data_IF_910015726694
#
_entry.id   IF_910015726694
#
_cell.length_a   1.000
_cell.length_b   1.000
_cell.length_c   1.000
_cell.angle_alpha   90.00
_cell.angle_beta   90.00
_cell.angle_gamma   90.00
#
_symmetry.space_group_name_H-M   'P 1'
#
loop_
_entity.id
_entity.type
_entity.pdbx_description
1 polymer ?
#
# COMPACT_ATOMS: atom_id res chain seq x y z
N UNK A 1 -19.72 -3.16 12.57
CA UNK A 1 -19.16 -2.18 11.99
C UNK A 1 -17.98 -1.60 11.82
N UNK A 2 -17.41 -2.14 12.55
CA UNK A 2 -15.07 -1.68 11.96
C UNK A 2 -15.24 -2.36 10.18
N UNK A 3 -15.60 -3.54 9.85
CA UNK A 3 -14.88 -3.62 8.46
C UNK A 3 -15.74 -3.04 7.43
N UNK A 4 -17.16 -2.52 7.71
CA UNK A 4 -17.54 -1.65 6.98
C UNK A 4 -16.94 -0.13 6.61
N UNK A 5 -16.19 0.30 8.17
CA UNK A 5 -15.16 1.74 7.93
C UNK A 5 -13.63 1.14 7.55
N UNK A 6 -13.25 -0.35 7.78
CA UNK A 6 -11.88 -0.40 7.00
C UNK A 6 -12.01 -0.25 5.65
N UNK A 7 -12.69 -1.31 5.31
CA UNK A 7 -12.87 -1.63 3.32
C UNK A 7 -13.07 -0.30 2.60
N UNK A 8 -13.60 0.59 2.99
CA UNK A 8 -13.78 2.00 1.69
C UNK A 8 -12.24 2.59 2.29
N UNK A 9 -11.72 2.87 2.98
CA UNK A 9 -10.58 3.58 3.25
C UNK A 9 -9.54 2.65 2.88
N UNK A 10 -9.24 1.47 2.69
CA UNK A 10 -8.48 0.48 2.62
C UNK A 10 -8.74 0.41 0.87
N UNK A 11 -9.90 0.37 0.59
CA UNK A 11 -9.72 0.94 -1.33
C UNK A 11 -9.38 1.94 -1.52
N UNK A 12 -9.78 3.20 -0.92
CA UNK A 12 -9.23 4.82 -1.31
C UNK A 12 -7.79 4.15 -1.24
N UNK A 13 -7.10 3.74 -0.17
CA UNK A 13 -5.43 3.59 0.06
C UNK A 13 -4.94 2.92 -1.06
N UNK A 14 -5.46 1.94 -1.30
CA UNK A 14 -4.88 0.98 -2.78
C UNK A 14 -4.72 1.79 -3.68
N UNK A 15 -6.53 2.77 -4.46
CA UNK A 15 -6.73 3.22 -5.33
C UNK A 15 -5.72 4.50 -5.85
N UNK A 16 -5.04 5.17 -4.38
CA UNK A 16 -4.41 6.72 -4.26
C UNK A 16 -2.97 6.11 -4.70
N UNK A 17 -2.37 5.09 -4.03
CA UNK A 17 -0.94 4.03 -4.30
C UNK A 17 -0.97 3.91 -5.57
N UNK A 18 -1.94 3.26 -6.02
CA UNK A 18 -1.91 2.64 -7.92
C UNK A 18 -1.82 3.30 -8.86
N UNK A 19 -2.82 4.59 -8.09
CA UNK A 19 -2.67 6.61 -9.54
C UNK A 19 -1.33 7.08 -8.92
N UNK A 20 -0.72 6.53 -7.71
CA UNK A 20 0.61 7.46 -8.10
C UNK A 20 1.47 6.60 -8.57
N UNK A 21 1.67 5.30 -8.46
CA UNK A 21 2.71 4.63 -9.63
C UNK A 21 2.47 4.88 -11.28
N UNK A 22 0.87 4.80 -11.44
CA UNK A 22 0.83 5.58 -13.09
C UNK A 22 1.00 6.70 -13.74
N UNK A 23 0.74 8.21 -12.32
CA UNK A 23 0.96 9.20 -12.81
C UNK A 23 2.93 9.69 -12.54
N UNK A 24 3.65 9.06 -11.93
CA UNK A 24 5.26 8.82 -11.64
C UNK A 24 5.64 8.10 -13.44
N UNK A 25 4.78 7.53 -13.17
CA UNK A 25 5.35 6.54 -14.50
C UNK A 25 5.25 7.31 -15.62
N UNK A 26 3.69 8.18 -15.80
CA UNK A 26 3.63 9.00 -16.93
C UNK A 26 4.67 10.56 -17.05
N UNK A 27 5.37 10.63 -16.04
CA UNK A 27 6.50 11.74 -15.59
C UNK A 27 7.71 10.95 -15.79
N UNK A 28 7.61 9.78 -15.63
CA UNK A 28 8.87 8.91 -16.43
C UNK A 28 9.16 9.20 -17.93
N UNK A 29 8.25 9.34 -18.55
CA UNK A 29 7.84 8.99 -20.12
C UNK A 29 6.68 8.23 -20.43
N UNK A 30 6.02 7.31 -19.53
CA UNK A 30 5.74 5.70 -20.39
C UNK A 30 4.17 6.39 -20.34
N UNK A 31 3.19 6.36 -21.17
CA UNK A 31 1.90 6.44 -21.34
C UNK A 31 0.63 5.75 -21.12
N UNK A 32 1.54 4.08 -20.88
CA UNK A 32 0.66 3.23 -20.92
C UNK A 32 -0.52 3.26 -19.58
N UNK A 33 -0.37 3.53 -18.73
CA UNK A 33 -1.46 3.37 -17.76
C UNK A 33 -2.41 4.39 -18.14
N UNK A 34 -2.19 5.88 -18.38
CA UNK A 34 -2.87 7.10 -19.20
C UNK A 34 -3.69 6.50 -20.43
N UNK A 35 -3.26 5.45 -21.11
CA UNK A 35 -3.86 5.53 -22.71
C UNK A 35 -5.07 4.13 -21.83
N UNK A 36 -4.70 3.31 -20.97
CA UNK A 36 -5.54 2.25 -20.59
C UNK A 36 -6.64 3.51 -19.42
N UNK A 37 -6.59 4.44 -19.36
CA UNK A 37 -7.38 5.02 -18.61
C UNK A 37 -7.31 4.65 -17.12
N UNK A 38 -6.10 4.32 -16.79
CA UNK A 38 -6.28 3.62 -14.88
C UNK A 38 -5.57 5.11 -14.77
N UNK A 39 -4.95 5.93 -15.01
CA UNK A 39 -5.06 7.43 -13.76
C UNK A 39 -6.55 7.86 -13.53
N UNK A 40 -7.18 7.26 -12.38
CA UNK A 40 -8.58 7.29 -12.25
C UNK A 40 -8.93 6.66 -10.86
N UNK A 41 -9.44 7.81 -10.10
CA UNK A 41 -10.03 7.59 -8.34
C UNK A 41 -10.95 6.29 -8.39
N UNK A 42 -11.30 6.00 -9.59
CA UNK A 42 -12.75 4.74 -9.62
C UNK A 42 -12.02 3.76 -9.02
N UNK A 43 -12.47 3.25 -7.85
CA UNK A 43 -12.10 2.35 -7.38
C UNK A 43 -12.14 0.58 -8.54
N UNK A 44 -13.22 0.76 -8.87
CA UNK A 44 -14.06 -0.14 -10.02
C UNK A 44 -12.61 -0.46 -11.29
N UNK A 45 -12.08 0.36 -11.42
CA UNK A 45 -11.27 0.26 -12.13
C UNK A 45 -9.86 -0.28 -12.03
N UNK A 46 -9.81 -0.46 -10.84
CA UNK A 46 -8.36 -1.15 -9.87
C UNK A 46 -8.72 -2.71 -9.21
N UNK A 47 -10.08 -2.87 -9.41
CA UNK A 47 -9.92 -4.25 -8.58
C UNK A 47 -9.95 -5.19 -9.35
N UNK A 48 -9.30 -6.70 -9.44
CA UNK A 48 -9.20 -7.62 -9.84
C UNK A 48 -10.47 -8.29 -9.31
N UNK A 49 -11.84 -9.12 -10.21
CA UNK A 49 -12.66 -9.47 -9.44
C UNK A 49 -12.45 -10.88 -8.73
N UNK A 50 -11.28 -11.40 -9.41
CA UNK A 50 -10.91 -12.63 -8.94
C UNK A 50 -10.27 -12.73 -7.60
N UNK A 51 -9.01 -11.76 -7.28
CA UNK A 51 -8.40 -11.42 -6.27
C UNK A 51 -8.85 -10.76 -5.11
N UNK A 52 -9.87 -9.07 -5.58
CA UNK A 52 -10.84 -8.74 -4.84
C UNK A 52 -12.28 -8.72 -4.59
N UNK A 53 -12.93 -9.95 -4.91
CA UNK A 53 -13.89 -10.11 -4.76
C UNK A 53 -14.27 -11.92 -4.67
N UNK A 54 -13.56 -13.13 -5.44
CA UNK A 54 -13.99 -13.96 -5.37
C UNK A 54 -13.00 -14.78 -4.24
N UNK A 55 -11.81 -14.54 -4.11
CA UNK A 55 -10.80 -15.02 -3.25
C UNK A 55 -11.11 -14.82 -1.94
N UNK A 56 -11.83 -13.43 -1.28
CA UNK A 56 -11.76 -13.11 -0.13
C UNK A 56 -13.76 -14.18 0.62
N UNK A 57 -14.35 -14.42 -0.52
CA UNK A 57 -15.70 -14.84 -0.51
C UNK A 57 -15.28 -16.39 -0.42
N UNK A 58 -14.48 -17.02 -0.97
CA UNK A 58 -13.98 -18.19 -0.81
C UNK A 58 -13.37 -18.82 0.46
N UNK A 59 -12.74 -17.79 1.32
CA UNK A 59 -12.53 -17.83 2.27
C UNK A 59 -13.27 -17.31 3.55
N UNK A 60 -14.24 -16.90 3.20
CA UNK A 60 -15.44 -16.06 4.09
C UNK A 60 -15.74 -17.63 4.29
N UNK A 61 -16.34 -18.26 2.89
CA UNK A 61 -17.26 -19.21 3.38
C UNK A 61 -16.63 -20.48 3.68
N UNK A 62 -14.98 -20.63 3.72
CA UNK A 62 -14.27 -21.78 4.60
C UNK A 62 -14.43 -21.95 5.79
N UNK A 63 -14.34 -20.51 6.54
CA UNK A 63 -14.50 -19.79 7.86
C UNK A 63 -13.13 -20.00 8.18
N UNK A 64 -12.08 -19.81 7.27
CA UNK A 64 -10.70 -19.38 7.55
C UNK A 64 -10.22 -18.54 8.56
N UNK A 65 -11.09 -17.49 8.79
CA UNK A 65 -10.66 -16.25 9.37
C UNK A 65 -10.08 -15.44 8.36
N UNK A 66 -9.25 -15.34 7.50
CA UNK A 66 -8.60 -14.77 6.29
C UNK A 66 -9.48 -14.46 5.53
N UNK A 67 -9.06 -13.01 4.87
CA UNK A 67 -9.56 -12.45 3.73
C UNK A 67 -8.42 -11.91 2.85
N UNK A 68 -7.98 -13.12 2.25
CA UNK A 68 -6.69 -12.64 1.27
C UNK A 68 -7.44 -11.90 -0.14
N UNK A 69 -6.79 -10.60 -0.38
CA UNK A 69 -7.36 -10.22 -1.35
C UNK A 69 -6.23 -9.36 -2.27
N UNK A 70 -6.24 -9.14 -3.88
CA UNK A 70 -5.38 -8.64 -4.35
C UNK A 70 -6.00 -7.40 -5.34
N UNK A 71 -5.79 -6.17 -5.09
CA UNK A 71 -6.20 -5.70 -6.26
C UNK A 71 -5.44 -5.48 -8.16
N UNK A 72 -6.06 -5.22 -8.91
CA UNK A 72 -5.51 -5.18 -9.81
C UNK A 72 -4.50 -4.01 -10.16
N UNK A 73 -2.71 -4.62 -10.23
CA UNK A 73 -1.78 -3.75 -10.53
C UNK A 73 -1.79 -2.22 -11.73
N UNK A 74 -1.95 -1.36 -11.20
CA UNK A 74 -1.38 -0.37 -13.05
C UNK A 74 0.23 -0.80 -13.21
N UNK A 75 -0.94 -1.05 -14.90
CA UNK A 75 0.42 -1.98 -16.43
C UNK A 75 1.56 -0.43 -16.10
N UNK A 76 2.58 -0.52 -15.88
CA UNK A 76 3.77 0.19 -16.33
C UNK A 76 5.05 -0.65 -17.13
N UNK A 77 5.28 0.52 -17.99
CA UNK A 77 6.64 0.17 -18.68
C UNK A 77 7.63 0.52 -18.97
N UNK A 78 8.77 -0.14 -17.83
CA UNK A 78 10.01 0.50 -17.78
C UNK A 78 10.82 0.61 -18.71
N UNK A 79 10.57 0.21 -19.97
CA UNK A 79 11.06 0.34 -21.23
C UNK A 79 11.17 1.64 -21.84
N UNK A 80 9.79 2.97 -21.58
CA UNK A 80 9.59 3.64 -21.73
C UNK A 80 10.23 4.90 -21.29
N UNK A 81 10.91 4.56 -19.83
CA UNK A 81 11.20 5.89 -18.94
C UNK A 81 12.54 6.27 -19.19
N UNK A 82 12.61 7.83 -19.31
CA UNK A 82 13.97 8.63 -20.03
C UNK A 82 14.89 8.14 -19.08
N UNK A 83 15.01 7.94 -17.79
CA UNK A 83 16.24 6.56 -17.48
C UNK A 83 15.09 5.76 -16.70
N UNK A 84 15.66 4.31 -16.99
CA UNK A 84 15.42 3.32 -16.45
C UNK A 84 15.57 2.49 -15.06
N UNK A 85 17.06 3.05 -14.71
CA UNK A 85 17.17 2.61 -13.56
C UNK A 85 16.70 3.80 -12.31
N UNK A 86 16.73 4.93 -12.51
CA UNK A 86 16.24 5.91 -12.05
C UNK A 86 14.67 6.16 -11.92
N UNK A 87 13.94 5.98 -12.46
CA UNK A 87 12.51 6.12 -13.44
C UNK A 87 11.93 4.65 -12.78
N UNK A 88 12.22 3.37 -12.57
CA UNK A 88 11.81 2.64 -12.01
C UNK A 88 11.69 2.97 -10.27
N UNK A 89 13.31 3.03 -9.65
CA UNK A 89 13.48 3.58 -8.15
C UNK A 89 11.86 4.60 -7.82
N UNK A 90 11.64 5.82 -8.97
CA UNK A 90 10.83 6.85 -8.49
C UNK A 90 9.50 6.03 -8.71
N UNK A 91 9.13 5.60 -9.74
CA UNK A 91 7.86 4.83 -9.52
C UNK A 91 7.44 4.09 -8.82
N UNK A 92 8.51 2.86 -8.44
CA UNK A 92 8.03 2.09 -6.92
C UNK A 92 8.00 3.02 -6.01
N UNK A 93 8.79 3.84 -5.57
CA UNK A 93 8.77 4.66 -4.43
C UNK A 93 7.56 5.73 -4.55
N UNK A 94 7.18 5.87 -5.76
CA UNK A 94 5.57 6.88 -5.62
C UNK A 94 4.38 6.46 -5.01
N UNK A 95 4.07 5.30 -5.25
CA UNK A 95 3.39 4.84 -3.93
C UNK A 95 3.16 4.30 -2.39
N UNK A 96 4.32 4.15 -2.25
CA UNK A 96 4.86 3.91 -0.35
C UNK A 96 4.83 5.52 -0.62
N UNK A 97 5.12 6.44 -1.44
CA UNK A 97 5.29 8.26 -0.62
C UNK A 97 3.52 8.83 -0.28
N UNK A 98 3.15 8.01 -1.01
CA UNK A 98 1.53 8.53 -1.62
C UNK A 98 0.44 7.82 -0.26
N UNK A 99 0.99 7.00 0.01
CA UNK A 99 0.56 6.09 1.23
C UNK A 99 1.30 6.50 2.63
N UNK A 100 2.20 7.41 2.68
CA UNK A 100 2.91 8.09 4.17
C UNK A 100 2.13 9.73 4.12
N UNK A 101 1.83 10.03 2.88
CA UNK A 101 1.37 10.96 2.63
C UNK A 101 -0.30 11.51 3.09
N UNK A 102 -0.87 10.29 3.00
CA UNK A 102 -2.18 10.07 3.22
C UNK A 102 -2.41 9.28 4.72
N UNK A 103 -1.27 8.69 5.33
CA UNK A 103 -0.88 8.45 6.68
C UNK A 103 -1.14 9.86 7.55
N UNK A 104 0.06 11.13 6.93
CA UNK A 104 -0.22 11.96 7.57
C UNK A 104 -1.28 13.27 7.35
N UNK A 105 -1.90 13.07 6.16
CA UNK A 105 -3.22 13.57 6.09
C UNK A 105 -4.31 13.00 6.91
N UNK A 106 -4.49 11.80 7.48
CA UNK A 106 -5.43 11.23 8.03
C UNK A 106 -5.27 11.76 9.67
N UNK A 107 -4.19 12.00 10.41
CA UNK A 107 -3.60 12.19 11.06
C UNK A 107 -3.81 13.19 11.80
N UNK A 108 -3.64 14.72 10.34
CA UNK A 108 -4.02 15.63 10.54
C UNK A 108 -5.56 16.21 10.93
N UNK A 109 -6.14 15.46 9.63
CA UNK A 109 -7.58 14.93 10.02
C UNK A 109 -8.27 14.69 11.38
N UNK A 110 -7.66 13.95 11.89
CA UNK A 110 -7.96 13.20 13.52
C UNK A 110 -7.58 14.40 14.78
N UNK A 111 -6.75 15.07 14.23
CA UNK A 111 -6.00 16.24 15.37
C UNK A 111 -7.07 17.24 15.33
N UNK A 112 -7.19 17.79 14.31
CA UNK A 112 -8.80 18.69 13.81
C UNK A 112 -9.99 18.44 14.39
N UNK A 113 -10.85 17.13 14.52
CA UNK A 113 -12.05 16.72 14.88
C UNK A 113 -11.96 16.91 16.49
N UNK A 114 -10.92 15.81 17.13
CA UNK A 114 -10.68 15.47 18.53
C UNK A 114 -10.70 17.38 18.65
N UNK A 115 -10.24 18.19 18.59
CA UNK A 115 -10.03 19.66 18.53
C UNK A 115 -12.01 20.77 18.53
N UNK A 116 -12.79 19.81 17.71
CA UNK A 116 -14.13 19.91 17.56
C UNK A 116 -15.03 20.15 18.54
N UNK A 117 -14.77 18.73 19.64
CA UNK A 117 -15.56 18.21 20.62
C UNK A 117 -15.67 16.96 20.47
N UNK A 118 -16.96 16.55 20.71
CA UNK A 118 -17.54 14.91 21.44
C UNK A 118 -19.02 15.21 20.44
N UNK A 119 -18.95 13.95 20.10
CA UNK A 119 -20.89 13.53 19.22
C UNK A 119 -20.40 12.41 18.27
N UNK A 120 -21.38 11.78 18.36
CA UNK A 120 -21.64 10.16 17.31
C UNK A 120 -20.67 10.19 15.71
N UNK A 121 -21.06 11.64 15.41
CA UNK A 121 -20.17 11.84 13.94
C UNK A 121 -18.58 11.68 14.03
N UNK A 122 -18.33 12.85 15.49
CA UNK A 122 -16.93 13.09 14.98
C UNK A 122 -16.40 11.60 15.76
N UNK A 123 -16.66 10.99 16.55
CA UNK A 123 -16.02 9.49 17.01
C UNK A 123 -16.10 8.51 16.50
N UNK A 124 -16.83 8.38 14.93
CA UNK A 124 -17.02 7.62 13.68
C UNK A 124 -16.06 7.81 12.56
N UNK A 125 -15.66 9.52 12.11
CA UNK A 125 -14.82 9.88 11.54
C UNK A 125 -13.85 9.80 12.52
N UNK A 126 -13.13 9.94 13.72
CA UNK A 126 -11.98 9.19 14.38
C UNK A 126 -11.84 8.08 14.17
N UNK A 127 -12.33 6.74 14.16
CA UNK A 127 -12.39 5.82 13.78
C UNK A 127 -12.33 5.48 12.42
N UNK A 128 -12.80 6.04 11.46
CA UNK A 128 -11.91 6.41 10.21
C UNK A 128 -10.62 6.85 9.74
N UNK A 129 -10.23 7.54 9.91
CA UNK A 129 -8.74 8.32 10.51
C UNK A 129 -8.01 7.57 11.02
N UNK A 130 -8.52 6.80 11.98
CA UNK A 130 -7.28 5.75 12.78
C UNK A 130 -6.99 4.73 11.92
N UNK A 131 -7.98 4.36 10.72
CA UNK A 131 -7.75 2.98 10.07
C UNK A 131 -7.30 3.26 9.20
N UNK A 132 -7.11 5.09 8.27
CA UNK A 132 -6.72 5.47 7.46
C UNK A 132 -5.24 5.76 7.75
N UNK A 133 -4.79 5.96 9.37
CA UNK A 133 -3.54 6.06 9.37
C UNK A 133 -2.78 4.84 9.15
N UNK A 134 -3.14 3.69 9.99
CA UNK A 134 -2.86 2.52 10.08
C UNK A 134 -2.57 1.64 8.96
N UNK A 135 -3.60 1.62 8.04
CA UNK A 135 -3.83 1.01 6.87
C UNK A 135 -2.69 1.80 5.67
N UNK A 136 -2.67 2.86 5.63
CA UNK A 136 -1.80 3.68 4.65
C UNK A 136 -0.13 3.19 5.23
N UNK A 137 0.19 3.84 7.18
CA UNK A 137 1.49 2.80 6.88
C UNK A 137 1.73 1.71 7.08
N UNK A 138 0.73 0.75 7.11
CA UNK A 138 0.97 -0.65 7.24
C UNK A 138 1.47 -0.78 5.38
N UNK A 139 0.73 -0.44 4.13
CA UNK A 139 0.64 -0.50 3.22
C UNK A 139 2.22 0.08 2.74
N UNK A 140 3.00 0.99 3.23
CA UNK A 140 3.62 1.63 2.99
C UNK A 140 5.26 1.38 3.50
N UNK A 141 4.91 0.77 4.80
CA UNK A 141 6.34 -0.39 5.14
C UNK A 141 5.80 -1.50 4.68
N UNK A 142 4.82 -2.55 4.49
CA UNK A 142 4.66 -3.61 3.42
C UNK A 142 5.37 -3.48 2.27
N UNK A 143 4.72 -3.03 1.30
CA UNK A 143 5.80 -2.38 -0.04
C UNK A 143 6.92 -2.06 -0.18
N UNK A 144 7.30 -1.44 1.45
CA UNK A 144 8.98 -1.40 1.51
C UNK A 144 9.50 -2.89 1.39
N UNK A 145 9.22 -3.43 1.77
CA UNK A 145 10.14 -5.09 2.34
C UNK A 145 10.26 -6.00 0.50
N UNK A 146 11.54 -5.87 0.87
CA UNK A 146 11.95 -6.00 -0.67
C UNK A 146 12.07 -7.54 -1.17
N UNK A 147 11.32 -7.95 -1.42
CA UNK A 147 10.41 -9.04 -1.92
C UNK A 147 9.69 -9.02 -3.18
N UNK A 148 9.62 -9.35 -4.33
CA UNK A 148 8.85 -8.91 -5.13
C UNK A 148 7.69 -10.12 -4.84
N UNK A 149 6.35 -9.27 -5.57
CA UNK A 149 5.93 -8.52 -5.90
C UNK A 149 6.13 -6.81 -5.43
N UNK A 150 5.86 -7.10 -4.27
CA UNK A 150 6.40 -5.67 -3.35
C UNK A 150 7.44 -4.39 -4.26
N UNK A 151 7.04 -3.42 -3.74
CA UNK A 151 7.73 -2.19 -4.61
C UNK A 151 9.18 -2.09 -4.26
N UNK A 152 9.84 -2.66 -3.01
CA UNK A 152 10.81 -2.15 -2.49
C UNK A 152 11.80 -2.94 -2.83
N UNK A 153 10.96 -4.15 -3.48
CA UNK A 153 12.17 -5.03 -4.23
C UNK A 153 12.55 -4.44 -5.97
N UNK A 154 11.75 -3.16 -6.50
CA UNK A 154 12.16 -2.94 -7.32
C UNK A 154 13.86 -2.09 -7.16
N UNK A 155 13.61 -1.16 -5.98
CA UNK A 155 14.22 -0.09 -5.48
C UNK A 155 15.66 -1.14 -5.12
N UNK A 156 15.73 -2.23 -4.20
CA UNK A 156 16.84 -2.91 -4.00
C UNK A 156 17.12 -4.00 -5.59
N UNK A 157 16.63 -4.32 -6.34
CA UNK A 157 16.74 -4.81 -7.79
C UNK A 157 17.87 -3.61 -8.16
N UNK A 158 17.42 -2.76 -8.60
CA UNK A 158 18.50 -1.40 -9.07
C UNK A 158 19.53 -0.91 -8.17
N UNK A 159 19.12 -0.92 -7.04
CA UNK A 159 20.38 -0.62 -6.33
C UNK A 159 21.86 -1.68 -6.32
N UNK A 160 21.32 -3.03 -6.99
CA UNK A 160 22.33 -4.24 -6.99
C UNK A 160 23.45 -4.04 -8.03
N UNK A 161 24.36 -4.70 -7.53
CA UNK A 161 25.18 -4.84 -9.01
C UNK A 161 24.79 -5.99 -9.89
N UNK A 162 24.57 -5.75 -10.93
CA UNK A 162 24.47 -6.73 -12.45
C UNK A 162 24.32 -7.61 -11.92
N UNK A 163 25.34 -8.79 -11.72
CA UNK A 163 25.35 -10.14 -11.83
C UNK A 163 23.90 -9.95 -10.87
N UNK A 164 24.33 -9.85 -9.28
CA UNK A 164 23.26 -9.67 -7.88
C UNK A 164 21.08 -9.44 -8.42
N UNK A 165 21.49 -8.17 -9.16
CA UNK A 165 20.67 -8.17 -9.85
C UNK A 165 19.90 -9.06 -10.50
N UNK A 166 20.60 -9.84 -11.56
CA UNK A 166 20.52 -11.06 -12.17
C UNK A 166 19.70 -12.21 -11.38
N UNK A 167 20.69 -12.49 -10.24
CA UNK A 167 20.00 -13.91 -9.44
C UNK A 167 19.18 -13.40 -8.60
N UNK A 168 18.69 -12.07 -8.27
CA UNK A 168 17.56 -11.62 -7.95
C UNK A 168 16.33 -11.54 -8.61
N UNK A 169 16.27 -11.35 -9.47
CA UNK A 169 15.07 -11.57 -10.79
C UNK A 169 14.81 -12.74 -10.62
N UNK A 170 15.88 -13.59 -10.85
CA UNK A 170 15.90 -15.24 -10.94
C UNK A 170 14.94 -15.72 -9.95
N UNK A 171 15.27 -14.98 -8.82
CA UNK A 171 14.72 -15.58 -7.36
C UNK A 171 13.14 -14.85 -7.34
N UNK A 172 12.98 -14.34 -7.89
CA UNK A 172 11.71 -13.22 -7.82
C UNK A 172 10.78 -14.17 -8.46
N UNK A 173 10.86 -15.19 -9.72
CA UNK A 173 9.34 -15.77 -9.46
C UNK A 173 9.22 -16.53 -8.53
N UNK A 174 9.90 -16.71 -6.98
CA UNK A 174 9.12 -17.05 -6.14
C UNK A 174 8.70 -16.09 -4.70
N UNK A 175 8.63 -15.32 -5.41
CA UNK A 175 8.48 -14.18 -4.37
C UNK A 175 7.11 -14.30 -3.90
N UNK A 176 5.61 -14.54 -4.73
CA UNK A 176 4.45 -14.57 -4.04
C UNK A 176 4.82 -15.94 -2.51
N UNK A 177 5.06 -16.77 -3.14
CA UNK A 177 5.82 -17.83 -1.63
C UNK A 177 6.31 -17.80 -0.89
N UNK A 178 7.20 -16.66 -1.33
CA UNK A 178 8.23 -16.02 0.28
C UNK A 178 7.57 -15.17 1.14
N UNK A 179 6.53 -14.21 0.33
CA UNK A 179 5.55 -13.18 1.20
C UNK A 179 4.91 -14.35 1.48
N UNK A 180 3.85 -15.57 1.10
CA UNK A 180 2.88 -16.40 2.43
C UNK A 180 3.90 -16.80 3.67
N UNK A 181 5.33 -17.26 3.15
CA UNK A 181 6.05 -17.80 4.01
C UNK A 181 6.60 -16.72 5.16
N UNK A 182 6.78 -15.69 4.77
CA UNK A 182 7.28 -14.42 5.43
C UNK A 182 5.84 -14.32 6.59
N UNK A 183 4.67 -14.19 6.09
CA UNK A 183 3.31 -13.84 6.77
C UNK A 183 2.52 -15.01 7.66
N UNK A 184 3.38 -16.62 7.41
CA UNK A 184 2.49 -17.32 7.81
C UNK A 184 3.39 -18.23 8.73
N UNK A 185 4.96 -18.38 8.56
CA UNK A 185 6.00 -19.00 8.94
C UNK A 185 6.64 -18.01 10.16
N UNK A 186 7.18 -16.60 9.50
CA UNK A 186 8.21 -15.93 9.91
C UNK A 186 7.40 -14.56 11.29
N UNK A 187 6.43 -14.91 11.33
CA UNK A 187 5.55 -13.49 11.80
C UNK A 187 6.46 -12.86 13.07
N UNK A 188 7.78 -13.22 13.74
CA UNK A 188 8.38 -11.98 14.38
C UNK A 188 8.73 -11.78 13.95
N UNK A 189 9.93 -11.88 12.13
CA UNK A 189 10.31 -11.08 11.33
C UNK A 189 9.56 -10.33 10.99
N UNK A 190 8.44 -10.82 10.54
CA UNK A 190 7.34 -9.50 9.94
C UNK A 190 7.00 -8.58 10.89
N UNK A 191 6.72 -8.66 11.99
CA UNK A 191 6.68 -7.95 13.49
C UNK A 191 7.52 -6.93 13.43
N UNK A 192 8.91 -7.78 13.44
CA UNK A 192 10.60 -6.67 13.40
C UNK A 192 10.12 -5.48 11.66
N UNK A 193 10.16 -6.04 10.67
CA UNK A 193 9.91 -5.68 9.62
C UNK A 193 8.80 -4.34 9.83
N UNK A 194 7.44 -4.59 9.93
CA UNK A 194 6.47 -3.59 10.38
C UNK A 194 6.83 -2.61 12.01
N UNK A 195 7.87 -2.93 12.69
CA UNK A 195 7.82 -2.27 13.93
C UNK A 195 7.65 -0.53 13.77
N UNK A 196 8.19 -0.33 12.77
CA UNK A 196 7.83 1.70 12.32
C UNK A 196 6.37 1.91 12.00
N UNK A 197 5.72 1.02 11.68
CA UNK A 197 4.19 1.54 11.69
C UNK A 197 3.78 1.76 13.17
N UNK A 198 4.22 0.57 13.97
CA UNK A 198 3.44 0.93 15.18
C UNK A 198 4.06 2.27 16.12
N UNK A 199 5.54 2.14 15.81
CA UNK A 199 6.16 3.48 16.29
C UNK A 199 5.48 5.13 15.73
N UNK A 200 5.13 4.75 14.37
CA UNK A 200 4.30 6.09 13.77
C UNK A 200 3.13 6.07 14.41
N UNK A 201 2.39 4.83 14.68
CA UNK A 201 0.78 5.02 14.84
C UNK A 201 1.09 5.47 15.90
N UNK A 202 1.93 5.49 17.21
CA UNK A 202 2.04 5.67 18.49
C UNK A 202 2.21 7.32 18.49
N UNK A 203 3.01 7.74 17.53
CA UNK A 203 3.52 9.28 17.09
C UNK A 203 2.24 9.85 17.08
N UNK A 204 1.62 9.60 15.83
CA UNK A 204 0.39 9.85 15.25
C UNK A 204 -0.40 9.93 16.52
N UNK A 205 -0.42 9.37 17.46
CA UNK A 205 -1.97 9.27 18.40
C UNK A 205 -0.89 10.24 19.40
N UNK A 206 0.13 10.40 19.79
CA UNK A 206 0.90 11.20 20.43
C UNK A 206 0.30 12.66 19.83
N UNK A 207 0.38 12.69 18.70
CA UNK A 207 0.31 14.43 17.81
C UNK A 207 -1.07 14.70 18.22
N UNK A 208 -2.23 13.00 17.62
CA UNK A 208 -3.78 14.37 17.66
C UNK A 208 -3.70 14.44 19.41
N UNK A 209 -3.05 13.95 20.52
CA UNK A 209 -3.69 14.14 21.96
C UNK A 209 -3.03 15.54 22.46
N UNK A 210 -1.91 15.86 21.52
CA UNK A 210 -1.47 17.62 21.98
C UNK A 210 -2.81 18.41 21.46
N UNK A 211 -4.06 18.07 20.90
CA UNK A 211 -5.18 19.38 20.69
C UNK A 211 -6.12 18.61 21.35
N UNK A 212 -6.42 17.69 22.46
CA UNK A 212 -7.31 17.48 23.45
C UNK A 212 -6.92 18.80 24.43
#
# INVERSE_FOLDING_TARGET
MEFLLFVPVLMLSIVVHEVAHAWQARREGDPTAEQLGRITLNPISHMDPLGSVIVPLMLWFSQSGMMLGWAKPVPVDPSNYRDRRAGDIRVSLAGIVSNLMLSVLFTLLASLMVATGDGVAIRVMLRVCNWGIFINLLLAFFNLIPIPPLDGSHVLYQLLPPRAAEVYRSVGRFGFIAILVLVFLFQGLLQLLLTPVFVLMDTANWFIRLWI
#
